data_IF_600723858292
#
_entry.id   IF_600723858292
#
_cell.length_a   1.000
_cell.length_b   1.000
_cell.length_c   1.000
_cell.angle_alpha   90.00
_cell.angle_beta   90.00
_cell.angle_gamma   90.00
#
_symmetry.space_group_name_H-M   'P 1'
#
loop_
_entity.id
_entity.type
_entity.pdbx_description
1 polymer ?
#
# COMPACT_ATOMS: atom_id res chain seq x y z
N UNK A 1 8.11 16.06 16.07
CA UNK A 1 8.28 16.97 15.71
C UNK A 1 7.31 17.08 14.70
N UNK A 2 5.66 17.71 14.67
CA UNK A 2 5.75 18.22 13.10
C UNK A 2 6.18 19.03 12.08
N UNK A 3 6.12 18.56 11.18
CA UNK A 3 6.70 18.89 9.73
C UNK A 3 6.68 20.57 10.03
N UNK A 4 7.48 21.72 9.34
CA UNK A 4 7.05 22.72 9.17
C UNK A 4 7.23 23.29 7.87
N UNK A 5 6.18 23.31 7.57
CA UNK A 5 5.61 23.63 5.94
C UNK A 5 5.88 25.31 5.80
N UNK A 6 6.82 25.40 4.29
CA UNK A 6 6.69 27.06 4.28
C UNK A 6 6.23 26.94 2.57
N UNK A 7 5.70 28.23 2.23
CA UNK A 7 5.21 28.46 1.12
C UNK A 7 6.59 29.24 0.07
N UNK A 8 6.78 28.33 -1.19
CA UNK A 8 7.57 28.90 -1.89
C UNK A 8 6.96 29.16 -3.05
N UNK A 9 7.70 29.62 -4.12
CA UNK A 9 7.07 30.08 -5.80
C UNK A 9 7.99 29.02 -6.14
N UNK A 10 7.67 28.40 -7.11
CA UNK A 10 7.93 26.86 -8.14
C UNK A 10 8.64 27.54 -9.44
N UNK A 11 9.95 27.26 -9.52
CA UNK A 11 11.03 27.51 -10.42
C UNK A 11 10.72 26.74 -11.76
N UNK A 12 9.71 25.76 -11.66
CA UNK A 12 9.53 25.30 -13.24
C UNK A 12 8.42 26.10 -13.76
N UNK A 13 6.95 26.11 -12.72
CA UNK A 13 5.57 26.54 -13.17
C UNK A 13 5.45 28.23 -12.63
N UNK A 14 6.38 28.78 -11.92
CA UNK A 14 6.06 29.91 -11.44
C UNK A 14 5.14 30.03 -10.07
N UNK A 15 4.20 28.67 -9.77
CA UNK A 15 3.01 28.89 -9.10
C UNK A 15 3.74 28.33 -7.44
N UNK A 16 2.33 29.40 -6.71
CA UNK A 16 3.35 29.58 -5.18
C UNK A 16 2.54 27.77 -4.56
N UNK A 17 3.68 26.84 -4.17
CA UNK A 17 3.28 25.53 -3.65
C UNK A 17 4.24 25.51 -1.85
N UNK A 18 3.38 24.64 -1.02
CA UNK A 18 3.81 24.51 0.41
C UNK A 18 5.27 22.85 0.17
N UNK A 19 5.65 23.54 1.08
CA UNK A 19 7.00 22.22 1.14
C UNK A 19 7.54 22.22 2.07
N UNK A 20 7.66 21.29 3.05
CA UNK A 20 8.21 20.98 4.42
C UNK A 20 9.87 20.75 3.95
N UNK A 21 9.95 20.97 3.08
CA UNK A 21 11.85 20.78 2.35
C UNK A 21 12.72 21.94 2.02
N UNK A 22 13.87 21.36 1.50
CA UNK A 22 14.52 22.82 0.41
C UNK A 22 13.93 22.74 -1.19
N UNK A 23 13.13 21.96 -1.69
CA UNK A 23 12.72 21.80 -2.97
C UNK A 23 12.55 23.16 -3.42
N UNK A 24 13.00 23.58 -4.73
CA UNK A 24 12.68 24.49 -5.69
C UNK A 24 11.71 24.43 -6.21
N UNK A 25 11.06 23.12 -6.50
CA UNK A 25 9.75 22.80 -7.81
C UNK A 25 8.64 22.12 -6.87
N UNK A 26 7.44 22.17 -6.90
CA UNK A 26 6.55 21.71 -7.53
C UNK A 26 6.38 20.08 -7.40
N UNK A 27 5.25 19.71 -6.83
CA UNK A 27 4.69 18.16 -7.11
C UNK A 27 4.86 18.39 -8.34
N UNK A 28 4.23 19.06 -9.40
CA UNK A 28 3.96 18.75 -10.84
C UNK A 28 4.74 18.80 -11.54
N UNK A 29 6.12 19.20 -11.22
CA UNK A 29 7.06 19.76 -12.09
C UNK A 29 8.12 18.71 -11.82
N UNK A 30 8.05 18.49 -10.38
CA UNK A 30 9.12 17.13 -10.00
C UNK A 30 8.46 15.96 -10.59
N UNK A 31 7.40 15.52 -10.45
CA UNK A 31 6.74 14.55 -11.12
C UNK A 31 7.35 14.31 -13.02
N UNK A 32 7.10 15.83 -13.45
CA UNK A 32 7.43 15.56 -15.01
C UNK A 32 8.83 15.55 -15.15
N UNK A 33 9.53 16.41 -14.11
CA UNK A 33 11.24 15.64 -13.83
C UNK A 33 11.43 14.34 -13.94
N UNK A 34 10.55 13.73 -13.21
CA UNK A 34 11.13 11.93 -12.86
C UNK A 34 10.62 11.48 -14.12
N UNK A 35 9.32 11.22 -14.45
CA UNK A 35 8.43 11.01 -15.86
C UNK A 35 8.99 11.07 -16.91
N UNK A 36 10.20 12.18 -17.07
CA UNK A 36 10.60 11.89 -18.64
C UNK A 36 9.73 12.14 -19.91
N UNK A 37 8.45 12.42 -19.65
CA UNK A 37 7.24 13.01 -20.67
C UNK A 37 6.82 10.85 -20.87
N UNK A 38 7.01 10.00 -20.10
CA UNK A 38 6.06 8.85 -19.96
C UNK A 38 5.21 9.35 -18.64
N UNK A 39 4.07 8.03 -19.10
CA UNK A 39 3.09 8.28 -18.53
C UNK A 39 3.88 7.75 -16.84
N UNK A 40 3.28 8.39 -15.87
CA UNK A 40 3.63 7.88 -13.47
C UNK A 40 3.33 6.58 -13.59
N UNK A 41 4.17 6.12 -12.90
CA UNK A 41 3.64 4.87 -12.47
C UNK A 41 3.52 5.24 -10.70
N UNK A 42 2.91 4.08 -10.00
CA UNK A 42 2.79 4.29 -8.36
C UNK A 42 4.20 5.21 -7.85
N UNK A 43 5.07 4.70 -8.05
CA UNK A 43 6.19 5.04 -7.57
C UNK A 43 6.95 6.38 -7.88
N UNK A 44 6.48 6.83 -8.76
CA UNK A 44 6.64 8.16 -9.42
C UNK A 44 6.20 9.05 -8.47
N UNK A 45 4.61 9.02 -8.28
CA UNK A 45 3.71 9.80 -7.66
C UNK A 45 4.36 9.99 -6.23
N UNK A 46 4.41 8.93 -5.66
CA UNK A 46 5.39 8.50 -4.17
C UNK A 46 6.69 9.08 -4.30
N UNK A 47 7.61 9.42 -4.96
CA UNK A 47 8.48 9.95 -5.19
C UNK A 47 8.76 11.59 -5.28
N UNK A 48 7.88 11.74 -6.28
CA UNK A 48 7.37 13.16 -6.31
C UNK A 48 7.02 13.86 -5.11
N UNK A 49 6.55 13.51 -4.76
CA UNK A 49 5.83 13.67 -3.38
C UNK A 49 6.88 14.08 -2.18
N UNK A 50 7.60 12.96 -2.11
CA UNK A 50 8.90 12.91 -1.00
C UNK A 50 9.65 14.08 -1.50
N UNK A 51 10.44 13.99 -2.70
CA UNK A 51 11.26 14.93 -3.55
C UNK A 51 10.69 16.20 -3.10
N UNK A 52 8.88 16.72 -3.41
CA UNK A 52 8.94 18.25 -3.70
C UNK A 52 8.90 18.65 -1.89
N UNK A 53 8.45 17.58 -1.34
CA UNK A 53 8.01 18.01 0.03
C UNK A 53 6.52 18.74 0.50
N UNK A 54 5.96 17.98 -0.98
CA UNK A 54 4.43 18.55 -0.29
C UNK A 54 3.65 17.57 0.02
N UNK A 55 4.09 16.65 0.88
CA UNK A 55 3.52 15.47 1.97
C UNK A 55 2.55 16.07 2.71
N UNK A 56 1.15 15.60 3.12
CA UNK A 56 0.72 16.36 4.38
C UNK A 56 1.17 16.20 5.46
N UNK A 57 0.65 16.59 6.68
CA UNK A 57 1.64 15.92 7.65
C UNK A 57 1.18 14.72 8.17
N UNK A 58 0.30 14.13 7.49
CA UNK A 58 -0.34 12.63 7.27
C UNK A 58 0.86 11.74 7.28
N UNK A 59 0.91 12.03 5.85
CA UNK A 59 1.26 11.32 4.58
C UNK A 59 3.25 11.28 4.93
N UNK A 60 3.54 12.12 6.28
CA UNK A 60 4.65 12.50 6.15
C UNK A 60 4.86 11.55 7.49
N UNK A 61 3.95 11.52 7.98
CA UNK A 61 4.23 10.42 9.80
C UNK A 61 4.37 9.05 8.78
N UNK A 62 3.42 8.61 7.98
CA UNK A 62 3.46 7.39 7.41
C UNK A 62 5.01 7.07 6.83
N UNK A 63 5.46 8.01 6.55
CA UNK A 63 6.66 7.64 5.49
C UNK A 63 7.80 7.61 6.77
N UNK A 64 7.39 8.52 7.92
CA UNK A 64 8.28 8.37 8.64
C UNK A 64 8.95 7.37 9.89
N UNK A 65 7.49 6.32 9.78
CA UNK A 65 7.32 4.72 10.31
C UNK A 65 7.70 4.24 8.94
N UNK A 66 7.46 3.88 8.04
CA UNK A 66 8.03 3.20 7.27
C UNK A 66 9.48 3.26 6.70
N UNK A 67 10.05 4.59 6.70
CA UNK A 67 11.64 4.61 7.31
C UNK A 67 12.39 4.01 8.50
N UNK A 68 11.89 3.94 9.99
CA UNK A 68 11.25 3.35 11.02
C UNK A 68 11.54 1.75 10.93
N UNK A 69 10.88 1.28 10.19
CA UNK A 69 10.67 0.15 9.78
C UNK A 69 11.61 -0.70 9.22
N UNK A 70 12.32 -0.21 8.28
CA UNK A 70 13.24 -0.37 7.22
C UNK A 70 14.57 0.04 7.78
N UNK A 71 14.74 0.56 8.62
CA UNK A 71 16.11 1.04 9.55
C UNK A 71 16.20 0.05 10.61
N UNK A 72 15.18 -0.36 11.51
CA UNK A 72 15.11 -1.87 12.30
C UNK A 72 14.98 -3.18 11.56
N UNK A 73 15.03 -3.21 10.39
CA UNK A 73 14.76 -4.54 9.37
C UNK A 73 13.93 -4.97 10.00
N UNK A 74 12.69 -4.66 10.64
CA UNK A 74 11.18 -5.24 11.21
C UNK A 74 10.18 -5.11 10.05
N UNK A 75 9.50 -6.17 9.44
CA UNK A 75 8.41 -5.82 8.90
C UNK A 75 7.39 -5.72 9.66
N UNK A 76 6.27 -5.24 8.82
CA UNK A 76 5.02 -5.18 10.17
C UNK A 76 4.87 -6.56 10.13
N UNK A 77 4.77 -7.85 10.08
CA UNK A 77 4.36 -8.86 10.43
C UNK A 77 5.03 -9.05 11.56
N UNK A 78 6.54 -8.99 12.54
CA UNK A 78 6.72 -9.25 13.56
C UNK A 78 5.85 -8.20 14.55
N UNK A 79 4.95 -7.47 14.17
CA UNK A 79 4.96 -6.17 15.30
C UNK A 79 3.16 -7.15 15.83
N UNK A 80 3.03 -7.64 14.41
CA UNK A 80 1.29 -8.92 14.83
C UNK A 80 1.16 -10.10 15.22
N UNK A 81 2.47 -10.69 15.69
CA UNK A 81 3.10 -11.70 15.94
C UNK A 81 2.57 -12.83 14.57
N UNK A 82 2.40 -12.57 13.58
CA UNK A 82 2.30 -13.37 12.87
C UNK A 82 3.70 -13.85 11.76
N UNK A 83 4.81 -14.50 12.77
CA UNK A 83 6.02 -14.42 12.60
C UNK A 83 5.66 -16.05 12.10
N UNK A 84 6.20 -16.78 10.93
CA UNK A 84 5.97 -17.95 10.19
C UNK A 84 6.21 -18.96 11.09
N UNK A 85 4.93 -19.50 11.55
CA UNK A 85 4.71 -20.74 12.62
C UNK A 85 5.80 -21.72 11.16
N UNK A 86 6.43 -22.12 11.23
CA UNK A 86 6.82 -23.51 10.56
C UNK A 86 5.67 -24.20 10.39
N UNK A 87 5.04 -24.43 9.62
CA UNK A 87 3.62 -25.44 9.59
C UNK A 87 4.81 -26.97 9.76
N UNK A 88 4.83 -27.34 10.80
CA UNK A 88 5.17 -29.15 11.27
C UNK A 88 3.63 -28.91 11.05
N UNK A 89 3.35 -29.71 10.38
CA UNK A 89 2.49 -31.05 10.12
C UNK A 89 1.87 -31.76 11.13
N UNK A 90 0.99 -31.22 11.54
CA UNK A 90 0.50 -31.89 12.36
C UNK A 90 -0.69 -32.71 12.04
N UNK A 91 -0.29 -34.29 11.56
CA UNK A 91 -1.37 -34.98 11.31
C UNK A 91 -2.48 -35.67 12.36
N UNK A 92 -3.55 -35.00 12.53
CA UNK A 92 -4.39 -36.12 13.66
C UNK A 92 -4.71 -36.95 12.80
N UNK A 93 -4.73 -38.27 14.18
CA UNK A 93 -4.45 -39.56 13.70
C UNK A 93 -6.11 -39.65 13.74
N UNK A 94 -6.31 -40.45 12.41
CA UNK A 94 -7.38 -40.83 11.95
C UNK A 94 -8.70 -41.27 12.67
N UNK A 95 -10.20 -40.17 12.87
CA UNK A 95 -10.70 -40.63 12.94
C UNK A 95 -12.23 -40.58 11.41
N UNK A 96 -12.28 -41.56 11.51
CA UNK A 96 -13.05 -42.14 10.08
C UNK A 96 -14.42 -41.39 10.17
N UNK A 97 -14.58 -40.46 9.11
CA UNK A 97 -16.67 -40.00 9.48
C UNK A 97 -16.58 -40.58 7.97
N UNK A 98 -18.01 -41.85 8.39
CA UNK A 98 -18.88 -42.00 7.05
C UNK A 98 -19.19 -40.67 5.87
N UNK A 99 -18.62 -40.71 4.63
CA UNK A 99 -19.11 -39.76 3.97
C UNK A 99 -20.67 -40.17 3.41
N UNK A 100 -21.70 -39.53 4.10
CA UNK A 100 -22.99 -39.67 4.22
C UNK A 100 -23.58 -38.79 2.92
N UNK A 101 -23.29 -38.39 1.64
CA UNK A 101 -23.54 -37.97 0.86
C UNK A 101 -24.85 -38.88 0.03
N UNK A 102 -25.88 -38.81 0.36
CA UNK A 102 -26.76 -39.56 -0.70
C UNK A 102 -26.85 -38.33 -1.39
N UNK A 103 -26.61 -38.90 -3.11
CA UNK A 103 -27.21 -38.31 -4.19
C UNK A 103 -28.71 -37.91 -4.11
N UNK A 104 -29.48 -36.91 -4.10
CA UNK A 104 -31.00 -36.85 -4.39
C UNK A 104 -31.40 -36.08 -5.20
N UNK A 105 -31.63 -36.95 -6.27
CA UNK A 105 -32.10 -36.78 -7.98
C UNK A 105 -33.61 -35.59 -7.76
N UNK A 106 -33.94 -35.64 -6.75
CA UNK A 106 -35.05 -34.75 -7.21
C UNK A 106 -35.05 -33.11 -6.74
N UNK A 107 -33.49 -32.74 -5.95
CA UNK A 107 -33.39 -31.35 -6.17
C UNK A 107 -32.33 -30.65 -7.69
N UNK A 108 -32.30 -31.54 -7.95
CA UNK A 108 -32.07 -30.67 -9.53
C UNK A 108 -32.97 -30.06 -10.35
N UNK A 109 -34.31 -30.32 -9.99
CA UNK A 109 -35.36 -29.97 -10.44
C UNK A 109 -35.48 -28.52 -10.45
N UNK A 110 -35.64 -27.90 -9.24
CA UNK A 110 -35.70 -26.34 -8.90
C UNK A 110 -34.87 -25.02 -9.39
N UNK A 111 -33.94 -25.46 -10.55
CA UNK A 111 -33.42 -24.32 -11.53
C UNK A 111 -33.76 -24.73 -12.99
N UNK A 112 -34.86 -25.18 -13.53
CA UNK A 112 -35.00 -25.20 -14.72
C UNK A 112 -36.13 -24.62 -14.92
N UNK A 113 -36.22 -23.28 -15.72
CA UNK A 113 -37.18 -22.98 -16.62
C UNK A 113 -38.65 -22.01 -16.19
N UNK A 114 -39.08 -21.09 -16.07
CA UNK A 114 -40.29 -20.98 -17.22
C UNK A 114 -39.89 -19.38 -17.34
N UNK A 115 -39.73 -19.34 -19.14
CA UNK A 115 -39.58 -18.17 -19.86
C UNK A 115 -41.30 -17.76 -20.53
#
# INVERSE_FOLDING_TARGET
MAPQFVTKVCRGCGKEFQTSNDSDKCYNCTLEDICHGNPPEEGEFNTARIVSGTLSAQEYRYLQQDWGSVELGRTTEEELGLGEEEDEEYYPDEEEEPDDWEYNENEAAKWGDEG
#
